data_IF_611333045825
#
_entry.id   IF_611333045825
#
_cell.length_a   1.000
_cell.length_b   1.000
_cell.length_c   1.000
_cell.angle_alpha   90.00
_cell.angle_beta   90.00
_cell.angle_gamma   90.00
#
_symmetry.space_group_name_H-M   'P 1'
#
loop_
_entity.id
_entity.type
_entity.pdbx_description
1 polymer ?
#
# COMPACT_ATOMS: atom_id res chain seq x y z
N UNK A 1 -18.75 61.98 44.64
CA UNK A 1 -17.84 61.66 43.68
C UNK A 1 -16.64 60.18 43.75
N UNK A 2 -17.10 59.42 44.66
CA UNK A 2 -16.06 58.00 44.53
C UNK A 2 -17.53 57.04 44.06
N UNK A 3 -17.34 55.97 43.06
CA UNK A 3 -18.14 54.67 42.63
C UNK A 3 -18.06 54.32 41.45
N UNK A 4 -17.31 55.20 40.59
CA UNK A 4 -17.16 55.19 38.99
C UNK A 4 -15.86 54.11 38.60
N UNK A 5 -14.92 53.64 39.34
CA UNK A 5 -13.85 53.05 38.94
C UNK A 5 -14.03 51.46 39.17
N UNK A 6 -15.09 51.15 39.16
CA UNK A 6 -14.63 49.67 39.90
C UNK A 6 -15.90 48.61 38.98
N UNK A 7 -16.27 48.79 38.09
CA UNK A 7 -17.10 48.35 36.65
C UNK A 7 -16.69 47.73 35.72
N UNK A 8 -15.55 48.12 35.15
CA UNK A 8 -14.84 48.02 34.01
C UNK A 8 -13.49 46.98 33.91
N UNK A 9 -13.49 45.73 35.07
CA UNK A 9 -13.15 44.48 35.31
C UNK A 9 -13.77 43.60 34.86
N UNK A 10 -14.20 42.81 33.90
CA UNK A 10 -15.28 41.71 34.33
C UNK A 10 -15.97 41.00 32.99
N UNK A 11 -15.04 41.89 31.82
CA UNK A 11 -15.79 41.55 30.76
C UNK A 11 -14.41 41.25 29.28
N UNK A 12 -13.65 40.53 29.80
CA UNK A 12 -12.80 40.16 28.93
C UNK A 12 -12.11 38.51 29.12
N UNK A 13 -13.23 37.66 29.72
CA UNK A 13 -12.65 35.71 29.55
C UNK A 13 -13.48 35.46 28.92
N UNK A 14 -14.16 35.74 27.93
CA UNK A 14 -14.94 34.50 26.87
C UNK A 14 -13.64 34.14 25.91
N UNK A 15 -13.80 32.71 26.45
CA UNK A 15 -12.82 31.35 26.18
C UNK A 15 -13.18 31.67 24.67
N UNK A 16 -11.41 32.04 23.77
CA UNK A 16 -10.91 30.69 23.02
C UNK A 16 -10.93 29.14 23.55
N UNK A 17 -11.81 28.22 23.42
CA UNK A 17 -11.62 26.76 22.68
C UNK A 17 -11.39 27.14 22.07
N UNK A 18 -10.19 27.18 21.17
CA UNK A 18 -10.01 26.26 19.57
C UNK A 18 -9.75 25.00 20.08
N UNK A 19 -11.08 24.69 19.65
CA UNK A 19 -10.97 23.02 19.41
C UNK A 19 -9.88 22.64 18.85
N UNK A 20 -8.05 22.25 19.07
CA UNK A 20 -7.35 22.22 18.44
C UNK A 20 -7.68 20.56 18.25
N UNK A 21 -8.15 20.55 17.06
CA UNK A 21 -8.50 18.90 15.96
C UNK A 21 -7.25 18.87 16.15
N UNK A 22 -6.55 17.77 16.20
CA UNK A 22 -5.20 17.33 15.97
C UNK A 22 -5.39 16.69 14.44
N UNK A 23 -4.81 17.43 13.42
CA UNK A 23 -4.50 17.53 11.78
C UNK A 23 -3.07 16.71 12.55
N UNK A 24 -3.61 15.59 12.01
CA UNK A 24 -2.25 14.38 11.99
C UNK A 24 -1.34 15.23 10.97
N UNK A 25 -0.58 15.48 11.88
CA UNK A 25 0.65 16.30 11.26
C UNK A 25 1.67 14.39 10.60
N UNK A 26 1.13 14.30 9.72
CA UNK A 26 1.89 13.43 8.55
C UNK A 26 3.60 13.34 8.69
N UNK A 27 4.31 13.25 9.58
CA UNK A 27 5.92 13.68 9.34
C UNK A 27 6.32 13.17 8.16
N UNK A 28 6.62 13.91 7.13
CA UNK A 28 7.08 13.66 6.04
C UNK A 28 8.30 13.00 5.84
N UNK A 29 8.84 12.20 6.86
CA UNK A 29 9.48 10.84 7.22
C UNK A 29 9.16 9.78 8.04
N UNK A 30 7.96 9.24 7.41
CA UNK A 30 7.45 8.10 8.01
C UNK A 30 8.21 7.25 7.32
N UNK A 31 8.59 6.12 7.74
CA UNK A 31 9.35 5.05 6.46
C UNK A 31 7.77 4.60 5.63
N UNK A 32 7.99 4.02 4.59
CA UNK A 32 6.88 3.48 3.54
C UNK A 32 7.31 1.99 3.63
N UNK A 33 6.31 1.40 3.43
CA UNK A 33 6.41 0.11 3.31
C UNK A 33 5.68 -0.03 2.11
N UNK A 34 6.83 -0.89 0.80
CA UNK A 34 6.53 -0.69 -0.30
C UNK A 34 5.79 -2.01 -1.09
N UNK A 35 4.88 -2.09 -1.26
CA UNK A 35 3.86 -3.01 -2.08
C UNK A 35 4.72 -3.24 -3.04
N UNK A 36 4.79 -3.97 -4.37
CA UNK A 36 4.71 -4.33 -5.75
C UNK A 36 3.30 -4.85 -6.07
N UNK A 37 3.12 -4.66 -7.14
CA UNK A 37 1.86 -5.60 -8.18
C UNK A 37 2.80 -5.85 -9.33
N UNK A 38 1.81 -7.50 -9.63
CA UNK A 38 2.67 -7.52 -10.90
C UNK A 38 1.43 -8.40 -11.74
N UNK A 39 1.01 -8.00 -12.92
CA UNK A 39 0.13 -8.50 -13.86
C UNK A 39 0.30 -8.36 -14.57
N UNK A 40 -0.61 -8.79 -15.97
CA UNK A 40 -0.70 -8.53 -16.93
C UNK A 40 -1.62 -6.93 -17.27
N UNK A 41 -0.78 -5.87 -17.42
CA UNK A 41 -1.48 -4.05 -17.53
C UNK A 41 -1.49 -4.38 -19.05
N UNK A 42 -1.52 -4.77 -19.97
CA UNK A 42 -1.48 -4.64 -21.13
C UNK A 42 -1.90 -6.02 -22.21
N UNK A 43 -2.86 -5.99 -23.08
CA UNK A 43 -2.84 -7.15 -23.94
C UNK A 43 -4.61 -7.69 -23.10
N UNK A 44 -4.91 -8.57 -23.98
CA UNK A 44 -5.98 -9.59 -23.60
C UNK A 44 -6.83 -9.93 -22.23
N UNK A 45 -5.16 -9.76 -21.28
CA UNK A 45 -5.96 -10.37 -19.60
C UNK A 45 -5.90 -8.66 -18.76
N UNK A 46 -5.56 -7.82 -19.24
CA UNK A 46 -5.08 -6.36 -18.83
C UNK A 46 -6.14 -6.12 -18.32
N UNK A 47 -7.65 -6.33 -18.14
CA UNK A 47 -8.70 -6.15 -16.91
C UNK A 47 -8.29 -6.73 -15.62
N UNK A 48 -7.61 -8.27 -15.65
CA UNK A 48 -7.67 -8.90 -14.39
C UNK A 48 -6.33 -8.10 -13.75
N UNK A 49 -5.16 -7.53 -14.51
CA UNK A 49 -4.06 -6.94 -13.47
C UNK A 49 -4.37 -5.47 -13.10
N UNK A 50 -4.80 -5.04 -13.88
CA UNK A 50 -5.61 -3.09 -13.29
C UNK A 50 -6.64 -3.49 -12.48
N UNK A 51 -7.59 -4.84 -12.24
CA UNK A 51 -8.25 -4.56 -11.53
C UNK A 51 -7.72 -4.98 -10.06
N UNK A 52 -6.38 -6.27 -10.05
CA UNK A 52 -6.05 -6.29 -8.69
C UNK A 52 -4.55 -4.47 -8.73
N UNK A 53 -3.98 -3.80 -9.32
CA UNK A 53 -3.18 -2.74 -9.00
C UNK A 53 -4.39 -2.19 -8.81
N UNK A 54 -5.51 -1.39 -9.13
CA UNK A 54 -6.40 -0.61 -8.25
C UNK A 54 -7.43 -0.98 -7.67
N UNK A 55 -7.03 -2.34 -6.74
CA UNK A 55 -7.81 -2.59 -5.47
C UNK A 55 -6.79 -2.17 -4.68
N UNK A 56 -5.56 -2.70 -4.82
CA UNK A 56 -4.38 -2.85 -4.22
C UNK A 56 -3.85 -1.18 -3.71
N UNK A 57 -4.49 -0.07 -4.63
CA UNK A 57 -4.30 1.20 -4.39
C UNK A 57 -5.02 1.48 -3.31
N UNK A 58 -6.58 1.54 -4.02
CA UNK A 58 -7.32 1.69 -2.48
C UNK A 58 -7.37 1.40 -1.31
N UNK A 59 -6.89 0.10 -1.29
CA UNK A 59 -6.65 -0.27 0.18
C UNK A 59 -5.29 0.30 0.33
N UNK A 60 -4.12 0.57 0.01
CA UNK A 60 -3.44 1.13 0.51
C UNK A 60 -3.78 3.10 0.85
N UNK A 61 -4.64 3.78 0.09
CA UNK A 61 -5.49 4.85 0.45
C UNK A 61 -6.00 4.53 1.99
N UNK A 62 -7.05 3.54 1.76
CA UNK A 62 -7.81 3.23 3.41
C UNK A 62 -7.12 3.11 4.13
N UNK A 63 -5.38 1.96 4.30
CA UNK A 63 -4.58 1.97 5.32
C UNK A 63 -4.22 3.30 5.62
N UNK A 64 -3.73 3.87 4.94
CA UNK A 64 -2.65 5.31 4.82
C UNK A 64 -4.05 6.40 5.71
N UNK A 65 -5.42 6.52 5.24
CA UNK A 65 -5.90 7.25 5.76
C UNK A 65 -6.34 6.64 7.56
N UNK A 66 -6.17 5.48 7.86
CA UNK A 66 -6.19 5.20 9.40
C UNK A 66 -4.88 4.73 10.20
N UNK A 67 -4.43 6.12 9.76
CA UNK A 67 -2.98 5.90 9.84
C UNK A 67 -1.77 5.30 10.07
N UNK A 68 -2.05 4.35 8.77
CA UNK A 68 -1.27 3.38 8.47
C UNK A 68 -1.01 2.11 8.53
N UNK A 69 0.48 1.21 8.54
CA UNK A 69 0.68 -0.13 8.86
C UNK A 69 1.50 -0.09 10.23
N UNK A 70 1.55 -0.14 11.43
CA UNK A 70 2.66 -0.07 12.55
C UNK A 70 3.30 1.54 12.36
N UNK A 71 2.33 2.65 12.02
CA UNK A 71 3.21 4.02 11.56
C UNK A 71 3.87 3.80 10.56
N UNK A 72 3.82 2.85 9.52
CA UNK A 72 4.38 2.83 8.08
C UNK A 72 3.37 3.44 7.22
N UNK A 73 3.69 4.27 6.49
CA UNK A 73 3.09 4.61 4.75
C UNK A 73 3.05 3.62 3.98
N UNK A 74 1.85 3.10 3.52
CA UNK A 74 2.12 2.24 2.38
C UNK A 74 1.82 2.41 1.58
N UNK A 75 3.06 2.46 0.13
CA UNK A 75 3.06 3.22 -0.92
C UNK A 75 2.86 1.44 -1.75
N UNK A 76 1.88 1.85 -2.94
CA UNK A 76 2.02 0.76 -4.20
C UNK A 76 3.09 1.19 -5.35
N UNK A 77 3.88 0.86 -5.59
CA UNK A 77 4.99 0.64 -6.58
C UNK A 77 3.65 0.36 -8.14
N UNK A 78 4.70 1.53 -9.02
CA UNK A 78 4.36 1.13 -10.71
C UNK A 78 4.28 0.07 -10.70
N UNK A 79 2.77 -0.67 -11.33
CA UNK A 79 2.53 -1.81 -11.26
C UNK A 79 4.17 -2.63 -12.84
N UNK A 80 4.36 -3.72 -12.34
CA UNK A 80 4.82 -4.93 -12.93
C UNK A 80 3.86 -5.30 -14.59
N UNK A 81 4.40 -5.23 -15.65
CA UNK A 81 3.07 -5.42 -16.86
C UNK A 81 4.12 -6.68 -17.64
N UNK A 82 3.09 -7.93 -16.78
CA UNK A 82 3.93 -9.29 -17.38
C UNK A 82 2.83 -9.72 -18.69
N UNK A 83 2.12 -9.17 -19.32
CA UNK A 83 1.39 -9.87 -20.20
C UNK A 83 1.00 -11.21 -20.02
N UNK A 84 0.70 -11.49 -19.25
CA UNK A 84 0.26 -13.40 -18.65
C UNK A 84 1.30 -14.01 -19.50
N UNK A 85 2.79 -13.53 -19.43
CA UNK A 85 4.06 -14.50 -19.70
C UNK A 85 5.04 -14.71 -18.08
N UNK A 86 5.20 -15.44 -18.35
CA UNK A 86 5.85 -16.25 -17.11
C UNK A 86 7.51 -15.03 -17.05
N UNK A 87 8.20 -15.17 -17.88
CA UNK A 87 9.81 -14.73 -18.18
C UNK A 87 9.58 -13.25 -17.63
N UNK A 88 8.63 -12.55 -18.39
CA UNK A 88 8.01 -11.10 -18.10
C UNK A 88 7.95 -10.87 -16.98
N UNK A 89 7.12 -11.95 -16.05
CA UNK A 89 6.59 -12.02 -14.73
C UNK A 89 7.96 -11.97 -13.78
N UNK A 90 8.93 -12.57 -14.29
CA UNK A 90 10.55 -12.81 -13.58
C UNK A 90 11.08 -11.67 -13.26
N UNK A 91 11.31 -10.75 -14.48
CA UNK A 91 11.54 -9.70 -14.72
C UNK A 91 11.03 -8.58 -14.29
N UNK A 92 9.77 -8.44 -14.11
CA UNK A 92 9.25 -7.48 -13.24
C UNK A 92 9.52 -7.26 -11.55
N UNK A 93 9.13 -8.80 -11.49
CA UNK A 93 9.96 -9.05 -10.16
C UNK A 93 11.06 -8.45 -9.83
N UNK A 94 12.29 -8.90 -10.14
CA UNK A 94 13.69 -8.27 -9.99
C UNK A 94 13.60 -6.34 -10.55
N UNK A 95 12.77 -5.97 -11.44
CA UNK A 95 13.01 -4.67 -11.40
C UNK A 95 12.06 -3.98 -10.10
N UNK A 96 11.00 -4.77 -9.78
CA UNK A 96 10.43 -4.28 -8.20
C UNK A 96 11.10 -4.34 -7.25
N UNK A 97 11.91 -5.54 -6.73
CA UNK A 97 12.94 -5.57 -5.69
C UNK A 97 14.35 -4.87 -6.11
N UNK A 98 14.63 -3.72 -7.14
CA UNK A 98 15.02 -2.69 -7.24
C UNK A 98 14.73 -1.92 -6.76
N UNK A 99 13.55 -1.28 -7.03
CA UNK A 99 13.09 -0.30 -6.59
C UNK A 99 12.96 -0.37 -5.01
N UNK A 100 13.06 -1.59 -4.43
CA UNK A 100 12.64 -1.88 -2.38
C UNK A 100 11.42 -1.92 -2.40
N UNK A 101 10.73 -3.06 -3.11
CA UNK A 101 9.33 -3.86 -2.89
C UNK A 101 9.74 -4.63 -1.76
N UNK A 102 9.15 -4.49 -0.64
CA UNK A 102 9.08 -5.32 1.12
C UNK A 102 8.28 -6.93 0.57
N UNK A 103 7.08 -6.53 -0.21
CA UNK A 103 5.78 -7.35 -0.35
C UNK A 103 5.38 -7.62 -2.06
N UNK A 104 5.02 -8.74 -1.98
CA UNK A 104 4.49 -8.70 -3.46
C UNK A 104 2.75 -9.26 -3.56
N UNK A 105 2.18 -7.72 -4.26
CA UNK A 105 0.36 -8.51 -4.64
C UNK A 105 0.56 -8.52 -5.69
N UNK A 106 0.23 -10.12 -6.21
CA UNK A 106 0.33 -10.67 -7.11
C UNK A 106 1.06 -11.81 -7.61
N UNK A 107 1.39 -12.63 -9.27
CA UNK A 107 1.00 -11.97 -9.92
C UNK A 107 -0.58 -12.69 -10.05
N UNK A 108 -1.13 -12.05 -11.34
CA UNK A 108 -2.55 -12.44 -10.98
C UNK A 108 -2.87 -13.69 -12.47
N UNK A 109 -2.10 -14.08 -12.98
CA UNK A 109 -2.06 -15.54 -13.88
C UNK A 109 -0.99 -16.70 -13.32
N UNK A 110 -1.56 -17.64 -13.37
CA UNK A 110 -1.18 -18.82 -12.74
C UNK A 110 0.47 -18.92 -12.96
N UNK A 111 0.54 -19.38 -14.35
CA UNK A 111 1.97 -19.58 -14.83
C UNK A 111 2.86 -18.31 -14.48
N UNK A 112 2.57 -16.51 -14.55
CA UNK A 112 3.42 -16.14 -14.44
C UNK A 112 3.31 -16.43 -12.28
N UNK A 113 2.44 -16.80 -11.61
CA UNK A 113 2.62 -16.65 -9.96
C UNK A 113 3.85 -17.91 -9.63
N UNK A 114 3.54 -19.18 -10.95
CA UNK A 114 4.52 -20.11 -10.18
C UNK A 114 5.60 -19.66 -10.43
N UNK A 115 6.28 -18.66 -11.45
CA UNK A 115 7.66 -18.92 -12.21
C UNK A 115 7.62 -17.22 -10.97
N UNK A 116 7.30 -16.63 -10.52
CA UNK A 116 7.54 -15.86 -9.64
C UNK A 116 8.23 -16.54 -8.28
N UNK A 117 6.90 -17.33 -7.67
CA UNK A 117 7.00 -17.70 -6.43
C UNK A 117 8.43 -18.72 -6.23
N UNK A 118 8.89 -19.61 -7.58
CA UNK A 118 9.67 -20.01 -7.41
C UNK A 118 11.64 -19.02 -7.08
N UNK A 119 10.93 -17.51 -7.90
CA UNK A 119 12.26 -16.81 -7.49
C UNK A 119 11.89 -15.95 -5.96
N UNK A 120 10.92 -15.89 -5.72
CA UNK A 120 10.50 -15.25 -4.31
C UNK A 120 10.36 -16.21 -3.46
N UNK A 121 10.79 -17.27 -3.26
CA UNK A 121 10.77 -18.17 -2.28
C UNK A 121 11.83 -18.13 -1.19
N UNK A 122 11.52 -18.32 -0.09
CA UNK A 122 11.96 -17.58 0.91
C UNK A 122 12.23 -16.22 1.44
N UNK A 123 12.43 -15.49 0.06
CA UNK A 123 12.76 -13.97 0.29
C UNK A 123 11.79 -13.06 0.30
N UNK A 124 10.59 -12.66 -0.21
CA UNK A 124 9.45 -12.29 -0.22
C UNK A 124 8.12 -13.23 0.32
N UNK A 125 7.61 -12.12 1.05
CA UNK A 125 6.40 -12.45 1.05
C UNK A 125 5.26 -11.92 -0.12
N UNK A 126 4.62 -12.97 -0.68
CA UNK A 126 4.24 -12.97 -2.17
C UNK A 126 2.19 -13.36 -1.65
N UNK A 127 1.67 -12.64 -1.71
CA UNK A 127 -0.02 -12.46 -1.88
C UNK A 127 -0.50 -13.27 -3.26
N UNK A 128 -1.10 -13.65 -4.04
CA UNK A 128 -1.84 -13.69 -5.46
C UNK A 128 -3.44 -13.90 -4.87
N UNK A 129 -3.87 -12.74 -5.45
CA UNK A 129 -5.22 -12.77 -5.15
C UNK A 129 -6.20 -13.53 -5.85
N UNK A 130 -5.32 -14.24 -7.15
CA UNK A 130 -6.45 -14.64 -8.33
C UNK A 130 -5.43 -15.89 -8.95
N UNK A 131 -4.39 -16.05 -9.31
CA UNK A 131 -3.98 -17.61 -9.77
C UNK A 131 -4.52 -18.69 -8.78
N UNK A 132 -5.01 -19.34 -9.60
CA UNK A 132 -5.91 -20.52 -9.43
C UNK A 132 -5.19 -22.11 -9.53
N UNK A 133 -4.03 -22.00 -10.03
CA UNK A 133 -3.29 -23.49 -9.85
C UNK A 133 -3.07 -24.18 -8.46
N UNK A 134 -2.96 -24.84 -8.02
CA UNK A 134 -1.99 -25.39 -6.58
C UNK A 134 -0.74 -25.05 -6.42
N UNK A 135 0.14 -24.87 -7.42
CA UNK A 135 1.18 -25.00 -7.71
C UNK A 135 1.80 -23.37 -7.78
N UNK A 136 0.46 -22.27 -7.71
CA UNK A 136 1.16 -21.15 -7.12
C UNK A 136 1.61 -20.84 -5.92
N UNK A 137 1.26 -21.33 -5.06
CA UNK A 137 1.37 -21.39 -3.66
C UNK A 137 2.26 -22.62 -3.04
N UNK A 138 3.11 -23.23 -3.79
CA UNK A 138 4.04 -24.28 -2.96
C UNK A 138 5.48 -24.16 -3.07
N UNK A 139 6.27 -23.34 -4.19
CA UNK A 139 7.23 -22.99 -3.79
C UNK A 139 8.07 -22.42 -2.98
N UNK A 140 7.19 -21.89 -1.98
CA UNK A 140 7.78 -21.33 -0.60
C UNK A 140 6.88 -21.21 0.94
N UNK A 141 7.47 -21.04 2.23
CA UNK A 141 6.82 -20.78 2.99
C UNK A 141 5.61 -19.61 3.01
N UNK A 142 6.23 -18.56 2.28
CA UNK A 142 5.87 -17.34 2.29
C UNK A 142 4.65 -16.73 1.15
N UNK A 143 4.17 -18.13 0.63
CA UNK A 143 3.59 -17.98 -0.19
C UNK A 143 2.21 -17.51 -0.08
N UNK A 144 1.04 -17.13 -0.55
CA UNK A 144 -0.17 -17.16 -0.32
C UNK A 144 -1.13 -16.64 -0.99
N UNK A 145 -2.67 -16.90 -0.68
CA UNK A 145 -3.43 -17.32 -1.50
C UNK A 145 -5.29 -17.14 -1.19
#
# INVERSE_FOLDING_TARGET
MKNMKKVLAVTAAVAMTATMMPTAVFADDAETFKIGVIGPMTGDNAQYGLGVYHAAQVAAEEINANGGFNGYNVEILDAGDDQADPEKAVNAYNDLLDKGMQMLCGTVTSGSCIAVGAEAAESTFMFTPSATAVDSITAGSNEFR
#
